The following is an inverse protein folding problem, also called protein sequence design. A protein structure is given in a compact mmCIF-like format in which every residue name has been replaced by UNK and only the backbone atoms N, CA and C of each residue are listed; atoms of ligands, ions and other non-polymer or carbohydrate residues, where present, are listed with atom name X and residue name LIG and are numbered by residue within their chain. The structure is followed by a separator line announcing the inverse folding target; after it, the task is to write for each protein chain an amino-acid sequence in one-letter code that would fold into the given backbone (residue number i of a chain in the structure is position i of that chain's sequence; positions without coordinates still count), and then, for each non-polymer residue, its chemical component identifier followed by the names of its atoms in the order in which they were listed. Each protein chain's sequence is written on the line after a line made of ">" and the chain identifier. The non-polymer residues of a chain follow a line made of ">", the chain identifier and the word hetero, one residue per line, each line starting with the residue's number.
data_IF_597131808620
#
_entry.id   IF_597131808620
#
_cell.length_a   1.000
_cell.length_b   1.000
_cell.length_c   1.000
_cell.angle_alpha   90.00
_cell.angle_beta   90.00
_cell.angle_gamma   90.00
#
_symmetry.space_group_name_H-M   'P 1'
#
loop_
_entity.id
_entity.type
_entity.pdbx_description
1 polymer ?
#
# COMPACT_ATOMS: atom_id res chain seq x y z
N UNK A 1 -4.27 21.78 14.08
CA UNK A 1 -4.49 20.53 12.69
C UNK A 1 -5.71 20.34 12.89
N UNK A 2 -6.54 19.66 14.42
CA UNK A 2 -7.82 19.40 14.55
C UNK A 2 -8.74 19.80 13.38
N UNK A 3 -8.50 21.57 13.54
CA UNK A 3 -9.82 22.41 13.17
C UNK A 3 -9.28 22.88 11.32
N UNK A 4 -8.07 22.48 11.03
CA UNK A 4 -7.19 23.14 9.64
C UNK A 4 -7.73 22.37 8.51
N UNK A 5 -8.69 22.81 7.56
CA UNK A 5 -9.13 21.75 6.70
C UNK A 5 -8.40 21.48 5.41
N UNK A 6 -6.72 22.63 5.06
CA UNK A 6 -5.73 22.35 4.59
C UNK A 6 -4.84 20.94 4.91
N UNK A 7 -5.39 20.77 6.18
CA UNK A 7 -4.49 19.53 6.69
C UNK A 7 -5.56 17.98 6.30
N UNK A 8 -4.82 16.88 5.59
CA UNK A 8 -5.30 15.77 5.48
C UNK A 8 -5.05 14.58 6.68
N UNK A 9 -3.54 15.05 6.97
CA UNK A 9 -2.96 13.55 7.89
C UNK A 9 -1.67 14.56 8.73
N UNK A 10 -1.49 13.85 9.77
CA UNK A 10 -0.73 14.53 10.75
C UNK A 10 0.80 13.16 11.09
N UNK A 11 1.34 13.74 10.67
CA UNK A 11 2.81 12.75 11.23
C UNK A 11 3.49 13.57 12.43
N UNK A 12 3.59 13.01 13.80
CA UNK A 12 4.56 13.73 14.54
C UNK A 12 5.37 12.54 15.56
N UNK A 13 7.06 13.23 15.60
CA UNK A 13 8.21 12.23 15.86
C UNK A 13 7.94 12.69 17.59
N UNK A 14 8.16 11.68 18.15
CA UNK A 14 8.13 11.96 19.72
C UNK A 14 9.44 11.31 20.35
N UNK A 15 10.16 11.94 21.27
CA UNK A 15 11.21 11.15 22.16
C UNK A 15 11.26 11.06 23.41
N UNK A 16 10.07 12.07 24.26
CA UNK A 16 9.63 12.78 25.26
C UNK A 16 8.29 13.56 25.38
N UNK A 17 7.84 13.52 26.64
CA UNK A 17 7.00 14.31 27.21
C UNK A 17 6.89 14.66 28.05
N UNK A 18 6.66 16.26 28.31
CA UNK A 18 6.67 16.68 29.51
C UNK A 18 4.84 16.17 30.16
N UNK A 19 4.14 16.27 29.13
CA UNK A 19 2.57 16.27 29.38
C UNK A 19 2.21 15.14 28.85
N UNK A 20 2.02 13.89 29.65
CA UNK A 20 1.56 12.78 28.81
C UNK A 20 -0.31 12.63 28.79
N UNK A 21 -0.60 13.25 30.03
CA UNK A 21 -2.39 13.71 29.29
C UNK A 21 -3.01 14.51 28.27
N UNK A 22 -2.12 15.72 28.01
CA UNK A 22 -2.71 16.57 27.41
C UNK A 22 -2.29 16.18 25.96
N UNK A 23 -1.41 15.63 25.87
CA UNK A 23 -0.98 14.65 24.69
C UNK A 23 -1.80 13.72 24.45
N UNK A 24 -2.34 12.61 25.07
CA UNK A 24 -2.97 11.77 25.03
C UNK A 24 -4.71 12.31 24.27
N UNK A 25 -5.20 13.75 25.10
CA UNK A 25 -6.10 14.52 24.68
C UNK A 25 -6.23 14.89 23.23
N UNK A 26 -4.62 15.67 22.86
CA UNK A 26 -4.81 16.65 21.67
C UNK A 26 -4.49 15.23 20.65
N UNK A 27 -3.75 13.91 20.80
CA UNK A 27 -3.87 12.82 19.85
C UNK A 27 -5.31 12.61 19.53
N UNK A 28 -6.19 12.56 20.54
CA UNK A 28 -7.41 11.80 20.95
C UNK A 28 -8.50 12.90 19.70
N UNK A 29 -8.54 14.12 20.31
CA UNK A 29 -9.48 14.79 19.65
C UNK A 29 -9.15 15.21 18.21
N UNK A 30 -7.67 15.04 17.68
CA UNK A 30 -7.53 14.86 15.73
C UNK A 30 -8.09 13.77 15.49
N UNK A 31 -7.43 12.79 15.88
CA UNK A 31 -7.90 11.51 15.01
C UNK A 31 -9.25 10.89 15.13
N UNK A 32 -9.81 11.65 15.78
CA UNK A 32 -11.60 11.31 15.67
C UNK A 32 -12.08 12.13 14.39
N UNK A 33 -11.19 12.80 13.30
CA UNK A 33 -11.50 13.91 12.16
C UNK A 33 -10.33 13.43 11.13
N UNK A 34 -9.20 12.90 11.51
CA UNK A 34 -7.95 13.24 11.15
C UNK A 34 -7.02 11.80 11.50
N UNK A 35 -6.46 11.07 10.25
CA UNK A 35 -5.53 10.46 10.70
C UNK A 35 -3.83 11.15 10.91
N UNK A 36 -3.74 10.34 12.14
CA UNK A 36 -2.48 11.03 13.43
C UNK A 36 -2.17 9.62 13.21
N UNK A 37 -0.32 9.72 12.99
CA UNK A 37 0.67 8.61 12.71
C UNK A 37 1.73 9.69 13.81
N UNK A 38 2.11 8.81 14.72
CA UNK A 38 3.23 8.83 15.55
C UNK A 38 4.51 7.79 15.37
N UNK A 39 5.16 8.53 15.46
CA UNK A 39 6.88 7.94 14.98
C UNK A 39 7.65 7.81 16.70
N UNK A 40 8.10 6.87 17.45
CA UNK A 40 8.40 6.96 18.84
C UNK A 40 9.67 6.91 18.60
N UNK A 41 10.64 8.07 19.13
CA UNK A 41 11.89 7.60 19.15
C UNK A 41 12.45 6.93 20.76
N UNK A 42 13.43 6.43 20.66
CA UNK A 42 13.65 5.62 22.28
C UNK A 42 13.09 4.56 22.86
N UNK A 43 12.66 4.23 21.22
CA UNK A 43 11.61 2.45 21.42
C UNK A 43 12.03 1.51 21.99
N UNK A 44 13.81 1.17 22.29
CA UNK A 44 14.81 0.28 22.83
C UNK A 44 15.20 0.86 24.11
N UNK A 45 15.77 0.05 24.89
CA UNK A 45 16.70 0.32 26.38
C UNK A 45 18.02 0.88 25.59
N UNK A 46 18.25 0.67 24.60
CA UNK A 46 19.68 1.77 23.95
C UNK A 46 19.10 2.91 23.54
N UNK A 47 18.22 2.96 22.78
CA UNK A 47 17.44 4.11 22.02
C UNK A 47 17.21 5.63 22.84
N UNK A 48 16.48 4.52 24.29
CA UNK A 48 15.74 5.39 25.66
C UNK A 48 16.63 6.09 26.31
N UNK A 49 18.16 5.63 26.56
CA UNK A 49 19.19 5.65 27.22
C UNK A 49 19.69 6.82 25.74
N UNK A 50 19.81 7.33 24.79
CA UNK A 50 20.02 7.34 23.88
C UNK A 50 19.03 8.92 23.74
N UNK A 51 18.02 9.06 24.11
CA UNK A 51 16.95 10.01 24.08
C UNK A 51 16.55 10.64 25.47
N UNK A 52 17.35 9.64 26.16
CA UNK A 52 16.98 10.15 27.86
C UNK A 52 18.55 10.95 27.90
N UNK A 53 19.27 10.91 27.44
CA UNK A 53 21.05 11.98 27.51
C UNK A 53 20.58 13.00 26.65
N UNK A 54 20.07 13.15 25.77
CA UNK A 54 19.80 14.14 24.62
C UNK A 54 18.43 14.96 25.10
N UNK A 55 17.66 14.72 25.87
CA UNK A 55 16.05 15.18 26.08
C UNK A 55 15.84 15.83 27.69
N UNK A 56 16.80 15.22 28.65
CA UNK A 56 16.81 15.12 29.40
C UNK A 56 15.45 14.28 30.21
N UNK A 57 15.04 14.10 29.94
CA UNK A 57 13.66 13.68 29.64
C UNK A 57 13.53 11.81 30.36
N UNK A 58 12.79 11.88 31.09
CA UNK A 58 12.65 10.43 31.79
C UNK A 58 12.43 9.11 30.88
N UNK A 59 12.92 8.24 30.34
CA UNK A 59 12.03 7.44 29.59
C UNK A 59 10.79 6.62 30.01
N UNK A 60 9.99 6.92 29.03
CA UNK A 60 8.60 6.12 28.96
C UNK A 60 8.57 4.82 29.03
N UNK A 61 7.90 3.93 29.61
CA UNK A 61 7.79 2.67 28.95
C UNK A 61 7.12 2.90 27.70
N UNK A 62 7.68 1.38 26.55
CA UNK A 62 7.49 2.02 25.37
C UNK A 62 5.76 1.14 25.08
N UNK A 63 6.08 0.21 25.86
CA UNK A 63 4.01 -0.72 25.65
C UNK A 63 3.07 0.22 26.17
N UNK A 64 3.38 0.91 27.48
CA UNK A 64 2.80 2.18 27.83
C UNK A 64 2.30 2.99 26.93
N UNK A 65 2.71 3.66 26.34
CA UNK A 65 3.50 4.59 25.08
C UNK A 65 2.41 3.85 24.29
N UNK A 66 2.48 2.88 23.44
CA UNK A 66 2.41 2.22 22.24
C UNK A 66 0.71 2.11 22.66
N UNK A 67 0.07 1.50 23.81
CA UNK A 67 -1.63 1.20 24.56
C UNK A 67 -2.19 2.17 24.06
N UNK A 68 -1.29 3.82 24.63
CA UNK A 68 -1.95 4.75 25.03
C UNK A 68 -2.07 5.82 23.74
N UNK A 69 -1.13 5.44 22.84
CA UNK A 69 -1.21 6.04 20.73
C UNK A 69 -2.18 5.28 20.40
N UNK A 70 -2.67 3.89 20.89
CA UNK A 70 -3.78 3.32 20.27
C UNK A 70 -5.09 3.33 20.61
N UNK A 71 -5.39 3.43 21.65
CA UNK A 71 -6.50 4.49 22.49
C UNK A 71 -6.64 5.50 22.03
N UNK A 72 -5.58 6.19 21.91
CA UNK A 72 -5.79 7.71 21.33
C UNK A 72 -6.34 7.69 19.83
N UNK A 73 -6.90 6.51 18.98
CA UNK A 73 -6.97 6.74 17.67
C UNK A 73 -5.67 6.85 16.82
N UNK A 74 -4.54 6.95 17.38
CA UNK A 74 -3.34 7.65 16.49
C UNK A 74 -3.00 6.25 15.95
N UNK A 75 -2.01 6.58 14.67
CA UNK A 75 -1.31 5.01 14.28
C UNK A 75 0.24 5.08 14.53
N UNK A 76 0.75 4.20 15.22
CA UNK A 76 1.79 4.39 15.87
C UNK A 76 2.86 4.24 14.36
N UNK A 77 4.56 4.17 13.79
CA UNK A 77 4.87 4.03 12.61
C UNK A 77 6.62 3.52 13.55
N UNK A 78 7.12 2.89 13.06
CA UNK A 78 8.55 1.93 13.69
C UNK A 78 9.21 3.19 13.45
N UNK A 79 9.09 3.95 12.07
CA UNK A 79 10.33 4.85 11.05
C UNK A 79 9.81 6.19 10.98
N UNK A 80 10.23 6.83 9.93
CA UNK A 80 9.80 7.76 9.00
C UNK A 80 9.41 7.27 8.23
N UNK A 81 10.47 6.32 7.61
CA UNK A 81 9.72 5.49 6.41
C UNK A 81 8.39 4.89 6.94
N UNK A 82 8.26 4.45 7.20
CA UNK A 82 6.63 4.15 7.16
C UNK A 82 5.87 4.99 7.61
N UNK A 83 6.15 5.84 8.42
CA UNK A 83 5.39 7.11 8.71
C UNK A 83 5.23 7.95 7.61
N UNK A 84 5.73 7.95 6.68
CA UNK A 84 5.64 8.74 5.09
C UNK A 84 4.43 7.38 4.39
N UNK A 85 4.96 6.44 4.39
CA UNK A 85 3.84 5.56 3.44
C UNK A 85 2.43 5.47 3.95
N UNK A 86 2.22 5.81 5.44
CA UNK A 86 1.03 5.75 5.75
C UNK A 86 0.37 6.90 5.36
N UNK A 87 0.88 8.13 6.03
CA UNK A 87 0.56 9.31 5.65
C UNK A 87 0.08 9.45 3.74
N UNK A 88 1.03 9.52 3.34
CA UNK A 88 0.81 9.10 1.82
C UNK A 88 -0.07 8.10 1.61
N UNK A 89 0.04 7.01 1.88
CA UNK A 89 -1.75 6.02 1.68
C UNK A 89 -3.20 6.83 2.25
N UNK A 90 -2.71 7.24 3.04
CA UNK A 90 -3.95 8.13 3.47
C UNK A 90 -4.51 8.99 2.90
N UNK A 91 -3.61 10.03 2.36
CA UNK A 91 -3.56 11.13 1.07
C UNK A 91 -4.16 10.67 -0.23
N UNK A 92 -3.90 9.77 -0.86
CA UNK A 92 -3.71 9.01 -1.98
C UNK A 92 -5.14 7.75 -2.06
N UNK A 93 -5.66 7.22 -0.81
CA UNK A 93 -6.68 6.29 -1.18
C UNK A 93 -8.20 6.31 -0.89
N UNK A 94 -8.75 6.13 -1.17
CA UNK A 94 -9.95 5.42 -0.16
C UNK A 94 -9.68 5.10 0.89
N UNK A 95 -10.92 5.38 2.06
CA UNK A 95 -10.96 4.23 3.06
C UNK A 95 -11.46 2.86 2.25
N UNK A 96 -10.76 1.36 3.57
CA UNK A 96 -11.87 0.47 2.98
C UNK A 96 -13.00 -0.20 3.20
N UNK A 97 -13.66 -0.66 3.20
CA UNK A 97 -14.72 -1.18 4.11
C UNK A 97 -14.82 -1.95 5.20
N UNK A 98 -13.75 -2.50 4.74
CA UNK A 98 -13.27 -3.57 5.64
C UNK A 98 -11.97 -4.59 5.44
N UNK A 99 -12.10 -5.54 6.08
CA UNK A 99 -10.13 -6.52 5.96
C UNK A 99 -9.84 -7.20 5.05
N UNK A 100 -11.36 -7.13 3.95
CA UNK A 100 -10.91 -8.54 2.81
C UNK A 100 -10.23 -7.75 2.03
N UNK A 101 -8.65 -8.76 1.81
CA UNK A 101 -7.84 -8.18 0.57
C UNK A 101 -7.53 -9.20 -0.07
N UNK A 102 -7.87 -8.84 -1.68
CA UNK A 102 -7.62 -9.52 -2.73
C UNK A 102 -6.36 -9.08 -3.13
N UNK A 103 -5.07 -10.03 -3.20
CA UNK A 103 -3.82 -10.08 -3.99
C UNK A 103 -4.26 -10.49 -5.60
N UNK A 104 -3.43 -9.36 -6.31
CA UNK A 104 -3.40 -10.02 -8.13
C UNK A 104 -1.89 -9.77 -7.95
N UNK A 105 -1.27 -11.16 -8.80
CA UNK A 105 0.43 -10.56 -9.18
C UNK A 105 0.73 -11.23 -10.59
N UNK A 106 1.68 -10.45 -11.34
CA UNK A 106 2.56 -10.67 -11.99
C UNK A 106 3.97 -11.64 -12.10
N UNK A 107 4.38 -11.47 -10.85
CA UNK A 107 5.15 -12.22 -9.81
C UNK A 107 5.00 -12.87 -8.63
N UNK A 108 4.97 -14.74 -8.86
CA UNK A 108 4.33 -15.35 -7.88
C UNK A 108 5.16 -15.47 -6.70
N UNK A 109 6.32 -15.01 -6.86
CA UNK A 109 7.11 -14.94 -5.80
C UNK A 109 6.77 -13.88 -4.55
N UNK A 110 6.13 -13.00 -5.04
CA UNK A 110 5.85 -11.79 -4.54
C UNK A 110 5.02 -11.79 -3.70
N UNK A 111 3.50 -12.82 -4.75
CA UNK A 111 2.59 -13.40 -4.00
C UNK A 111 2.71 -14.01 -2.65
N UNK A 112 3.67 -14.83 -2.39
CA UNK A 112 4.21 -15.81 -1.22
C UNK A 112 4.04 -14.92 -0.45
N UNK A 113 5.14 -14.17 -0.64
CA UNK A 113 5.43 -13.06 0.40
C UNK A 113 4.81 -12.00 1.05
N UNK A 114 3.96 -11.78 -0.07
CA UNK A 114 2.59 -10.41 0.60
C UNK A 114 1.44 -11.46 1.05
N UNK A 115 1.34 -12.94 0.79
CA UNK A 115 0.31 -13.55 1.55
C UNK A 115 0.59 -13.63 3.02
N UNK A 116 2.27 -13.75 3.57
CA UNK A 116 2.92 -14.57 4.59
C UNK A 116 2.94 -12.76 5.36
N UNK A 117 2.77 -11.71 5.13
CA UNK A 117 2.59 -10.41 5.81
C UNK A 117 1.39 -10.14 5.60
N UNK A 118 0.50 -10.59 5.17
CA UNK A 118 -0.65 -10.37 5.61
C UNK A 118 -0.80 -11.58 6.51
N UNK A 119 -0.88 -11.73 6.45
CA UNK A 119 -1.04 -12.92 7.88
C UNK A 119 -0.30 -12.77 8.95
N UNK A 120 0.13 -11.83 9.09
CA UNK A 120 0.72 -11.31 10.32
C UNK A 120 0.70 -10.01 10.59
N UNK A 121 -0.57 -9.70 10.12
CA UNK A 121 -1.63 -8.62 10.55
C UNK A 121 -2.87 -8.53 10.15
N UNK A 122 -3.66 -7.72 10.69
CA UNK A 122 -5.21 -7.93 10.87
C UNK A 122 -5.86 -8.27 9.63
N UNK A 123 -5.40 -8.44 8.83
CA UNK A 123 -6.09 -7.67 7.00
C UNK A 123 -6.40 -9.56 6.86
N UNK A 124 -7.52 -9.68 6.01
CA UNK A 124 -7.78 -11.26 5.80
C UNK A 124 -7.36 -11.28 3.91
N UNK A 125 -6.66 -12.49 4.00
CA UNK A 125 -6.56 -12.96 2.70
C UNK A 125 -7.63 -13.33 2.60
N UNK A 126 -8.52 -13.19 1.46
CA UNK A 126 -9.80 -13.52 1.32
C UNK A 126 -9.59 -14.91 0.55
N UNK A 127 -10.68 -15.77 1.06
CA UNK A 127 -11.14 -17.17 0.14
C UNK A 127 -11.99 -16.36 -0.86
N UNK A 128 -11.66 -16.72 -2.48
CA UNK A 128 -12.20 -16.56 -3.16
C UNK A 128 -13.95 -17.05 -3.46
N UNK A 129 -14.36 -16.29 -3.46
CA UNK A 129 -15.81 -16.52 -3.69
C UNK A 129 -16.36 -17.34 -5.41
N UNK A 130 -16.58 -17.83 -5.43
CA UNK A 130 -17.47 -18.77 -6.68
C UNK A 130 -17.56 -18.10 -7.37
N UNK A 131 -18.36 -17.17 -7.29
CA UNK A 131 -19.00 -16.11 -8.43
C UNK A 131 -17.88 -15.29 -8.64
N UNK A 132 -16.93 -15.02 -8.24
CA UNK A 132 -15.76 -13.72 -8.39
C UNK A 132 -14.46 -15.10 -8.59
N UNK A 133 -14.12 -16.34 -8.54
CA UNK A 133 -13.39 -17.27 -8.82
C UNK A 133 -14.09 -17.43 -10.83
N UNK A 134 -15.03 -17.25 -10.69
CA UNK A 134 -15.36 -17.61 -12.24
C UNK A 134 -15.87 -16.68 -13.23
N UNK A 135 -15.77 -15.48 -12.49
CA UNK A 135 -15.15 -14.64 -13.31
C UNK A 135 -14.14 -14.39 -13.80
N UNK A 136 -12.99 -14.06 -13.01
CA UNK A 136 -11.73 -14.46 -13.18
C UNK A 136 -11.52 -15.17 -13.84
N UNK A 137 -11.86 -16.38 -14.18
CA UNK A 137 -11.50 -17.35 -14.96
C UNK A 137 -11.76 -17.39 -16.98
N UNK A 138 -12.76 -16.63 -16.68
CA UNK A 138 -12.95 -15.52 -18.27
C UNK A 138 -11.93 -15.06 -18.65
N UNK A 139 -11.12 -14.61 -17.60
CA UNK A 139 -9.84 -13.51 -18.06
C UNK A 139 -8.24 -14.12 -17.99
N UNK A 140 -8.46 -15.37 -17.24
CA UNK A 140 -7.17 -15.51 -17.24
C UNK A 140 -7.00 -17.13 -18.17
N UNK A 141 -5.85 -17.84 -18.11
CA UNK A 141 -5.39 -19.13 -18.98
C UNK A 141 -5.98 -20.14 -17.86
N UNK A 142 -5.89 -21.36 -18.02
CA UNK A 142 -6.71 -22.09 -17.61
C UNK A 142 -5.49 -22.58 -16.44
N UNK A 143 -4.11 -22.35 -16.30
CA UNK A 143 -2.81 -22.60 -15.41
C UNK A 143 -2.76 -21.22 -14.18
N UNK A 144 -3.80 -20.31 -14.28
CA UNK A 144 -3.45 -19.33 -13.22
C UNK A 144 -3.78 -19.74 -11.86
N UNK A 145 -3.85 -19.32 -10.82
CA UNK A 145 -3.19 -19.76 -9.39
C UNK A 145 -4.73 -20.23 -8.95
N UNK A 146 -5.72 -19.74 -9.43
CA UNK A 146 -7.43 -20.48 -8.80
C UNK A 146 -7.35 -19.84 -7.38
N UNK A 147 -6.43 -18.97 -7.39
CA UNK A 147 -6.34 -18.66 -5.12
C UNK A 147 -6.26 -17.13 -5.24
N UNK A 148 -6.35 -16.59 -4.15
CA UNK A 148 -5.46 -15.92 -3.35
C UNK A 148 -4.42 -15.90 -2.94
N UNK A 149 -3.06 -15.24 -3.60
CA UNK A 149 -3.06 -14.46 -4.76
C UNK A 149 -3.30 -14.96 -6.00
N UNK A 150 -4.07 -14.23 -7.26
CA UNK A 150 -4.18 -14.64 -8.26
C UNK A 150 -3.01 -14.14 -9.25
N UNK A 151 -2.39 -14.82 -9.40
CA UNK A 151 -0.84 -15.34 -9.84
C UNK A 151 -1.55 -15.48 -11.83
N UNK A 152 -1.38 -14.13 -12.34
CA UNK A 152 -1.59 -14.50 -14.19
C UNK A 152 -0.43 -15.33 -14.51
N UNK A 153 0.34 -15.86 -14.55
CA UNK A 153 1.00 -17.05 -14.88
C UNK A 153 1.78 -16.79 -15.48
N UNK A 154 1.97 -14.94 -16.47
CA UNK A 154 2.73 -15.01 -17.37
C UNK A 154 1.46 -14.92 -18.70
N UNK A 155 0.36 -14.54 -18.47
CA UNK A 155 -0.36 -14.97 -19.71
C UNK A 155 -0.22 -13.59 -20.05
N UNK A 156 -0.31 -12.40 -18.91
CA UNK A 156 -1.18 -11.03 -19.45
C UNK A 156 -0.71 -10.03 -20.64
N UNK A 157 -2.05 -9.90 -21.35
CA UNK A 157 -2.40 -9.49 -22.03
C UNK A 157 -2.31 -7.62 -22.05
N UNK A 158 -2.08 -6.39 -23.11
CA UNK A 158 -3.12 -5.54 -23.02
C UNK A 158 -4.24 -5.09 -22.10
N UNK A 159 -5.50 -6.11 -22.13
CA UNK A 159 -6.38 -6.05 -21.50
C UNK A 159 -6.55 -7.26 -20.09
N UNK A 160 -5.81 -7.89 -19.61
CA UNK A 160 -5.58 -8.67 -18.25
C UNK A 160 -5.69 -7.98 -17.06
N UNK A 161 -5.19 -7.20 -16.88
CA UNK A 161 -4.65 -6.94 -15.66
C UNK A 161 -5.99 -5.58 -15.50
N UNK A 162 -6.04 -4.87 -16.56
CA UNK A 162 -7.48 -4.25 -16.34
C UNK A 162 -8.39 -4.78 -16.08
N UNK A 163 -8.92 -5.85 -16.51
CA UNK A 163 -10.01 -7.01 -16.61
C UNK A 163 -10.11 -7.08 -15.48
N UNK A 164 -9.16 -7.99 -14.76
CA UNK A 164 -8.51 -8.53 -13.67
C UNK A 164 -9.39 -7.58 -12.15
N UNK A 165 -8.45 -6.66 -12.35
CA UNK A 165 -9.03 -5.36 -11.64
C UNK A 165 -10.18 -5.10 -11.57
N UNK A 166 -11.09 -4.47 -12.63
CA UNK A 166 -12.22 -4.02 -12.73
C UNK A 166 -13.30 -5.06 -11.94
N UNK A 167 -13.13 -6.74 -12.21
CA UNK A 167 -13.90 -7.24 -11.98
C UNK A 167 -13.96 -7.68 -10.32
N UNK A 168 -12.58 -7.56 -9.78
CA UNK A 168 -12.55 -7.51 -8.66
C UNK A 168 -12.99 -6.49 -7.56
N UNK A 169 -12.91 -5.37 -8.07
CA UNK A 169 -13.27 -4.32 -7.22
C UNK A 169 -14.40 -3.97 -7.41
N UNK A 170 -15.22 -4.38 -8.87
CA UNK A 170 -16.80 -4.45 -8.54
C UNK A 170 -17.18 -5.58 -7.70
N UNK A 171 -16.99 -6.50 -7.23
CA UNK A 171 -17.10 -7.35 -6.19
C UNK A 171 -17.20 -7.02 -5.24
N UNK A 172 -18.48 -7.05 -4.18
CA UNK A 172 -18.65 -6.53 -3.00
C UNK A 172 -18.49 -6.76 -1.46
N UNK A 173 -17.61 -8.48 -1.50
CA UNK A 173 -16.92 -8.64 -0.52
C UNK A 173 -15.61 -8.68 -0.69
N UNK A 174 -15.01 -7.97 -2.48
CA UNK A 174 -13.53 -7.43 -2.02
C UNK A 174 -13.62 -5.99 -1.03
N UNK A 175 -12.65 -5.80 -0.59
CA UNK A 175 -12.20 -4.40 0.43
C UNK A 175 -11.26 -3.80 -0.35
N UNK A 176 -10.30 -3.93 -0.28
CA UNK A 176 -9.09 -3.46 -1.18
C UNK A 176 -8.21 -4.52 -1.77
N UNK A 177 -7.11 -4.05 -2.72
CA UNK A 177 -6.54 -4.79 -3.92
C UNK A 177 -5.01 -4.37 -3.30
N UNK A 178 -4.08 -5.86 -3.21
CA UNK A 178 -3.18 -5.67 -3.48
C UNK A 178 -2.59 -6.10 -5.00
N UNK A 179 -1.74 -4.82 -5.69
CA UNK A 179 -1.49 -5.43 -6.68
C UNK A 179 0.22 -5.38 -7.09
N UNK A 180 0.68 -6.40 -7.65
CA UNK A 180 2.27 -6.92 -7.53
C UNK A 180 2.98 -7.31 -8.85
N UNK A 181 4.04 -6.25 -9.61
CA UNK A 181 4.86 -6.61 -10.22
C UNK A 181 4.89 -5.47 -11.57
N UNK A 182 4.22 -4.47 -11.15
CA UNK A 182 3.82 -3.14 -11.93
C UNK A 182 5.50 -2.40 -12.38
N UNK A 183 5.98 -2.46 -13.47
CA UNK A 183 7.17 -2.36 -14.28
C UNK A 183 7.60 -3.03 -14.89
N UNK A 184 7.21 -4.21 -14.63
CA UNK A 184 8.02 -5.55 -15.43
C UNK A 184 8.20 -5.78 -16.72
N UNK A 185 7.31 -5.06 -17.37
CA UNK A 185 6.52 -5.25 -19.30
C UNK A 185 7.98 -3.51 -19.30
N UNK A 186 7.65 -3.02 -18.39
CA UNK A 186 8.65 -1.73 -18.87
C UNK A 186 10.45 -1.98 -18.89
N UNK A 187 10.57 -3.10 -17.76
CA UNK A 187 12.48 -3.63 -18.31
C UNK A 187 12.40 -4.11 -19.21
N UNK A 188 11.25 -4.94 -19.52
CA UNK A 188 11.36 -6.05 -20.82
C UNK A 188 11.49 -4.96 -21.89
N UNK A 189 10.71 -3.94 -22.27
CA UNK A 189 11.10 -3.08 -23.21
C UNK A 189 12.62 -2.17 -23.28
N UNK A 190 12.86 -2.24 -21.80
CA UNK A 190 14.52 -1.42 -21.67
C UNK A 190 15.50 -2.53 -22.16
N UNK A 191 15.15 -4.00 -22.08
CA UNK A 191 16.53 -4.81 -22.04
C UNK A 191 16.05 -4.70 -23.99
N UNK A 192 15.19 -4.44 -24.57
CA UNK A 192 14.88 -4.15 -26.01
C UNK A 192 15.91 -2.86 -26.73
N UNK A 193 15.65 -2.01 -26.08
CA UNK A 193 16.24 -0.77 -26.31
C UNK A 193 17.52 -0.33 -26.07
N UNK A 194 18.19 -1.11 -24.79
CA UNK A 194 19.55 -1.65 -24.37
C UNK A 194 20.28 -2.33 -25.30
N UNK A 195 19.60 -3.67 -25.84
CA UNK A 195 20.21 -4.58 -26.66
C UNK A 195 21.47 -4.40 -27.53
N UNK A 196 22.46 -4.75 -28.02
CA UNK A 196 23.30 -4.31 -28.88
C UNK A 196 22.40 -5.06 -30.60
N UNK A 197 21.81 -5.67 -30.23
CA UNK A 197 20.48 -6.57 -31.29
C UNK A 197 19.34 -5.50 -31.85
N UNK A 198 18.98 -4.07 -30.93
CA UNK A 198 18.68 -3.50 -31.07
C UNK A 198 17.85 -3.36 -32.84
N UNK A 199 16.92 -3.76 -33.35
CA UNK A 199 15.91 -3.34 -34.47
C UNK A 199 14.80 -2.91 -34.28
N UNK A 200 14.17 -2.22 -35.33
CA UNK A 200 12.76 -1.49 -35.68
C UNK A 200 11.76 -2.12 -35.44
N UNK A 201 11.96 -4.03 -34.99
CA UNK A 201 10.65 -4.44 -34.20
C UNK A 201 10.94 -4.47 -33.36
N UNK A 202 12.34 -4.82 -32.55
CA UNK A 202 12.40 -5.19 -31.14
C UNK A 202 12.22 -3.73 -30.62
N UNK A 203 12.10 -2.12 -31.07
CA UNK A 203 11.85 -1.03 -30.98
C UNK A 203 10.08 -0.84 -31.01
N UNK A 204 9.27 -1.19 -31.58
CA UNK A 204 7.97 -1.43 -31.66
C UNK A 204 7.48 -2.20 -30.87
N UNK A 205 8.08 -3.63 -30.16
CA UNK A 205 7.91 -4.42 -28.99
C UNK A 205 8.05 -3.31 -27.89
N UNK A 206 9.17 -2.75 -27.91
CA UNK A 206 9.38 -2.12 -26.27
C UNK A 206 8.45 -0.94 -26.22
N UNK A 207 7.90 0.22 -27.58
CA UNK A 207 6.97 0.89 -27.20
C UNK A 207 5.77 0.01 -26.85
N UNK A 208 5.19 -0.86 -27.48
CA UNK A 208 3.78 -2.01 -26.71
C UNK A 208 4.04 -1.69 -25.62
N UNK A 209 5.38 -2.75 -24.78
CA UNK A 209 5.53 -2.93 -23.71
C UNK A 209 5.41 -1.65 -22.76
N UNK A 210 6.03 -0.62 -23.03
CA UNK A 210 6.11 0.96 -22.39
C UNK A 210 4.35 1.38 -22.41
N UNK A 211 3.80 1.18 -23.28
CA UNK A 211 1.99 1.62 -23.42
C UNK A 211 1.38 0.90 -22.87
N UNK A 212 1.44 -0.49 -22.46
CA UNK A 212 0.64 -1.60 -21.29
C UNK A 212 1.39 -1.11 -20.22
N UNK A 213 2.31 -0.58 -19.96
CA UNK A 213 2.77 -0.47 -18.70
C UNK A 213 1.49 0.60 -17.92
N UNK A 214 2.18 1.80 -19.09
CA UNK A 214 0.91 2.65 -18.22
C UNK A 214 -0.60 2.81 -18.00
N UNK A 215 -0.92 2.46 -19.17
CA UNK A 215 -2.12 1.63 -19.22
C UNK A 215 -2.46 0.87 -17.95
N UNK A 216 -1.72 0.02 -17.35
CA UNK A 216 -2.06 -0.74 -15.84
C UNK A 216 -1.95 0.43 -15.02
N UNK A 217 -1.45 1.55 -15.05
CA UNK A 217 -1.29 2.20 -14.02
C UNK A 217 -2.31 3.28 -13.88
N UNK A 218 -2.95 3.40 -15.01
CA UNK A 218 -4.15 3.99 -15.28
C UNK A 218 -5.75 3.37 -15.08
N UNK A 219 -5.31 2.59 -15.45
CA UNK A 219 -6.60 1.24 -14.80
C UNK A 219 -6.63 1.11 -13.69
N UNK A 220 -5.27 1.00 -12.81
CA UNK A 220 -5.55 1.10 -11.40
C UNK A 220 -6.10 2.46 -10.67
N UNK A 221 -5.82 3.14 -10.82
CA UNK A 221 -6.53 4.90 -11.04
C UNK A 221 -7.76 5.16 -11.10
N UNK A 222 -8.04 4.96 -12.37
CA UNK A 222 -9.20 5.01 -12.49
C UNK A 222 -10.57 4.12 -12.02
N UNK A 223 -9.99 2.69 -11.83
CA UNK A 223 -10.61 1.87 -10.27
C UNK A 223 -10.88 2.08 -9.33
N UNK A 224 -9.71 2.55 -8.81
CA UNK A 224 -9.57 3.41 -7.78
C UNK A 224 -11.01 4.60 -7.43
N UNK A 225 -10.96 5.23 -8.55
CA UNK A 225 -11.80 6.58 -8.34
C UNK A 225 -13.41 5.52 -9.17
N UNK A 226 -13.70 4.69 -9.18
CA UNK A 226 -14.79 4.53 -10.26
C UNK A 226 -15.81 3.58 -9.08
N UNK A 227 -14.67 2.63 -8.36
CA UNK A 227 -15.02 1.42 -7.17
C UNK A 227 -15.04 2.55 -5.66
N UNK A 228 -14.16 3.31 -5.46
CA UNK A 228 -14.26 3.95 -4.14
C UNK A 228 -13.66 3.03 -3.35
N UNK A 229 -12.81 1.73 -3.92
CA UNK A 229 -12.03 1.26 -2.93
C UNK A 229 -10.71 1.30 -3.40
N UNK A 230 -9.54 1.01 -2.14
CA UNK A 230 -8.07 0.96 -2.36
C UNK A 230 -7.38 -0.05 -3.15
N UNK A 231 -6.51 0.66 -3.72
CA UNK A 231 -5.78 -0.45 -4.87
C UNK A 231 -4.00 0.05 -4.51
N UNK A 232 -3.84 -0.76 -3.37
CA UNK A 232 -2.05 -0.78 -3.50
C UNK A 232 -0.90 -1.35 -4.29
N UNK A 233 -0.38 -0.36 -5.26
CA UNK A 233 0.63 -1.40 -5.78
C UNK A 233 2.05 -1.81 -5.17
N UNK A 234 2.66 -2.47 -5.07
CA UNK A 234 3.88 -2.39 -4.48
C UNK A 234 4.56 -3.33 -5.56
N UNK A 235 6.26 -2.39 -5.99
CA UNK A 235 6.70 -3.02 -7.06
C UNK A 235 8.28 -2.30 -6.11
N UNK A 236 9.81 -2.86 -6.14
CA UNK A 236 10.76 -2.15 -6.14
C UNK A 236 11.10 -1.51 -7.42
N UNK A 237 10.73 -1.73 -8.43
CA UNK A 237 11.11 -1.22 -9.75
C UNK A 237 11.00 0.35 -9.77
N UNK A 238 10.04 0.60 -9.00
CA UNK A 238 9.19 2.13 -8.30
C UNK A 238 10.66 2.84 -8.00
N UNK A 239 11.86 2.32 -7.40
CA UNK A 239 12.77 2.85 -6.54
C UNK A 239 13.79 2.70 -7.52
N UNK A 240 14.01 1.13 -8.29
CA UNK A 240 15.34 0.77 -9.18
C UNK A 240 15.09 1.33 -10.41
N UNK A 241 14.23 1.59 -10.94
CA UNK A 241 14.13 2.82 -11.88
C UNK A 241 12.93 3.70 -11.82
N UNK A 242 13.66 4.92 -11.68
CA UNK A 242 12.12 6.31 -11.42
C UNK A 242 11.86 6.83 -12.62
N UNK A 243 12.12 5.79 -13.85
CA UNK A 243 12.13 6.14 -14.96
C UNK A 243 11.09 5.34 -15.79
N UNK A 244 11.02 4.14 -14.81
CA UNK A 244 10.24 2.89 -15.74
C UNK A 244 8.32 3.43 -16.12
N UNK A 245 8.34 2.93 -17.34
CA UNK A 245 6.77 3.46 -17.26
C UNK A 245 5.89 3.19 -16.62
N UNK A 246 5.43 2.32 -16.11
CA UNK A 246 4.08 1.84 -15.06
C UNK A 246 4.48 2.94 -13.70
N UNK A 247 5.16 2.33 -13.12
CA UNK A 247 5.35 3.23 -11.49
C UNK A 247 5.36 4.61 -11.57
N UNK A 248 6.47 5.22 -12.87
CA UNK A 248 6.41 6.63 -13.15
C UNK A 248 5.07 7.01 -13.10
N UNK A 249 4.21 6.64 -14.14
CA UNK A 249 2.86 6.82 -14.55
C UNK A 249 2.22 6.65 -13.21
N UNK A 250 2.15 5.96 -12.42
CA UNK A 250 1.22 5.62 -11.21
C UNK A 250 1.45 6.63 -10.73
N UNK A 251 2.63 7.48 -10.15
CA UNK A 251 2.90 8.55 -9.23
C UNK A 251 2.91 10.15 -9.95
N UNK A 252 2.91 10.30 -11.44
CA UNK A 252 1.98 11.33 -12.01
C UNK A 252 0.01 11.09 -11.92
N UNK A 253 0.19 10.02 -11.70
CA UNK A 253 -1.46 9.93 -11.66
C UNK A 253 -1.80 10.44 -10.25
N UNK A 254 -1.14 10.70 -9.25
CA UNK A 254 -1.38 10.68 -8.07
C UNK A 254 -1.48 9.38 -7.05
N UNK A 255 -1.10 8.54 -7.30
CA UNK A 255 -1.09 7.13 -6.46
C UNK A 255 -0.21 7.07 -6.17
N UNK A 256 0.51 5.97 -5.33
CA UNK A 256 1.91 5.23 -4.31
C UNK A 256 2.67 3.79 -5.41
N UNK A 257 3.91 3.95 -5.65
CA UNK A 257 4.21 2.11 -5.71
C UNK A 257 4.87 2.29 -4.20
N UNK A 258 4.52 1.10 -3.39
CA UNK A 258 5.72 0.88 -2.68
C UNK A 258 6.30 0.41 -2.90
N UNK A 259 7.73 0.17 -2.30
CA UNK A 259 8.98 -0.64 -2.63
C UNK A 259 9.04 -2.34 -2.44
N UNK A 260 8.10 -2.28 -1.28
CA UNK A 260 8.04 -3.99 -1.10
C UNK A 260 6.73 -4.02 -0.53
N UNK A 261 6.05 -5.44 -0.73
CA UNK A 261 4.87 -5.94 -0.32
C UNK A 261 4.71 -5.81 1.66
N UNK A 262 5.94 -5.73 1.97
CA UNK A 262 5.82 -5.61 3.47
C UNK A 262 4.97 -4.00 3.79
N UNK A 263 5.91 -3.21 3.29
CA UNK A 263 5.31 -2.06 3.26
C UNK A 263 3.71 -1.20 2.70
N UNK A 264 3.29 -1.97 1.46
CA UNK A 264 2.13 -2.16 1.18
C UNK A 264 1.06 -2.73 2.30
N UNK A 265 1.30 -4.08 2.55
CA UNK A 265 0.51 -4.52 3.50
C UNK A 265 0.22 -3.70 4.73
N UNK A 266 1.63 -3.20 5.43
CA UNK A 266 1.62 -2.24 6.66
C UNK A 266 1.00 -1.13 6.30
N UNK A 267 0.72 -0.53 5.57
CA UNK A 267 0.19 0.93 5.03
C UNK A 267 -1.47 0.70 4.74
N UNK A 268 -1.68 -0.51 4.57
CA UNK A 268 -3.30 -1.10 4.12
C UNK A 268 -3.99 -1.05 5.43
N UNK A 269 -3.25 -2.08 6.25
CA UNK A 269 -3.34 -2.13 7.42
C UNK A 269 -3.81 -1.23 8.86
N UNK A 270 -2.62 0.01 8.41
CA UNK A 270 -3.24 1.27 8.87
C UNK A 270 -4.40 2.26 8.41
N UNK A 271 -4.57 2.52 7.12
CA UNK A 271 -5.91 2.51 6.52
C UNK A 271 -7.31 1.89 7.15
N UNK A 272 -6.95 0.43 7.30
CA UNK A 272 -7.72 -0.28 7.53
C UNK A 272 -8.67 -0.13 9.30
N UNK A 273 -7.02 -0.12 10.12
CA UNK A 273 -7.82 0.30 11.73
C UNK A 273 -8.12 1.39 11.75
N UNK A 274 -8.14 2.87 11.08
CA UNK A 274 -8.20 3.88 10.85
C UNK A 274 -10.00 4.03 10.62
N UNK A 275 -10.11 3.10 9.74
CA UNK A 275 -11.52 3.18 8.98
C UNK A 275 -12.60 2.40 9.96
N UNK A 276 -11.83 1.09 10.48
CA UNK A 276 -12.77 0.59 11.93
C UNK A 276 -13.21 1.59 12.71
N UNK A 277 -12.09 2.59 13.07
CA UNK A 277 -12.36 3.48 14.21
C UNK A 277 -13.44 4.26 13.70
N UNK A 278 -13.35 5.10 12.35
CA UNK A 278 -14.26 5.65 12.29
C UNK A 278 -15.34 5.41 12.15
N UNK A 279 -15.80 3.99 11.56
CA UNK A 279 -17.17 3.92 11.56
C UNK A 279 -17.65 3.09 12.66
N UNK A 280 -17.15 2.89 14.02
CA UNK A 280 -17.52 2.97 15.39
C UNK A 280 -18.19 3.72 16.18
N UNK A 281 -18.36 5.16 16.00
CA UNK A 281 -18.22 5.91 16.43
C UNK A 281 -19.68 6.50 16.34
#
# INVERSE_FOLDING_TARGET
>A
FAKDTSTNVVISYVEGLTDGRDFYNALSEISERKPVIVVRGGRTSDGAKAAASHTGSMASDQKIFETAIAQAGAISARDPEEAFDFAAAFATQPLPKGNNVLVITTAGGWGVITADEISKSNLNLMKLPNNLLDSIDNHLPPRWSKGNPIDLAGGETRDTIPNVISVALKHPKVDSIIFLGLGIQGNVARSYLESHLRTEETERMANFHMSQEKRYAESIVQGIKDYKKPVFVASEIGITDSTNPGPSRLIELGSMCYNSPSSAVRSLEALTKFSAMDNGG
#
